data_IF_943856660183
#
_entry.id   IF_943856660183
#
_cell.length_a   1.000
_cell.length_b   1.000
_cell.length_c   1.000
_cell.angle_alpha   90.00
_cell.angle_beta   90.00
_cell.angle_gamma   90.00
#
_symmetry.space_group_name_H-M   'P 1'
#
loop_
_entity.id
_entity.type
_entity.pdbx_description
1 polymer ?
#
# COMPACT_ATOMS: atom_id res chain seq x y z
N UNK A 1 -20.46 8.05 -25.13
CA UNK A 1 -20.24 6.61 -25.09
C UNK A 1 -19.02 7.11 -23.52
N UNK A 2 -19.44 6.27 -22.44
CA UNK A 2 -18.07 6.06 -22.01
C UNK A 2 -17.44 4.36 -22.52
N UNK A 3 -16.08 5.23 -22.93
CA UNK A 3 -14.94 3.91 -23.23
C UNK A 3 -14.74 3.04 -22.12
N UNK A 4 -15.16 2.07 -21.80
CA UNK A 4 -14.93 0.87 -20.84
C UNK A 4 -13.36 0.69 -21.23
N UNK A 5 -12.68 0.65 -20.72
CA UNK A 5 -11.26 -0.31 -20.34
C UNK A 5 -11.48 -1.56 -19.77
N UNK A 6 -11.13 -2.46 -20.88
CA UNK A 6 -10.97 -4.04 -20.06
C UNK A 6 -9.88 -4.27 -19.59
N UNK A 7 -9.71 -4.25 -18.51
CA UNK A 7 -8.28 -5.36 -18.29
C UNK A 7 -8.45 -6.24 -17.81
N UNK A 8 -7.52 -7.21 -17.80
CA UNK A 8 -7.16 -8.58 -16.71
C UNK A 8 -6.28 -8.18 -16.04
N UNK A 9 -6.48 -8.97 -14.86
CA UNK A 9 -5.98 -8.71 -13.95
C UNK A 9 -4.53 -9.31 -13.49
N UNK A 10 -5.01 -10.91 -14.17
CA UNK A 10 -3.75 -11.77 -14.16
C UNK A 10 -3.10 -11.86 -15.29
N UNK A 11 -3.16 -10.97 -16.28
CA UNK A 11 -1.88 -10.53 -17.07
C UNK A 11 -1.35 -9.58 -16.31
N UNK A 12 -1.90 -8.64 -15.78
CA UNK A 12 -1.12 -7.55 -15.29
C UNK A 12 -0.32 -8.04 -14.10
N UNK A 13 -0.93 -8.68 -13.15
CA UNK A 13 0.04 -9.54 -11.73
C UNK A 13 0.81 -10.21 -12.53
N UNK A 14 0.57 -11.34 -13.77
CA UNK A 14 1.74 -12.27 -13.69
C UNK A 14 1.75 -13.61 -13.24
N UNK A 15 2.55 -14.48 -13.60
CA UNK A 15 2.50 -15.76 -12.59
C UNK A 15 3.54 -15.61 -10.95
N UNK A 16 3.34 -16.40 -10.19
CA UNK A 16 4.24 -16.69 -9.31
C UNK A 16 3.47 -16.31 -7.85
N UNK A 17 2.41 -15.41 -7.74
CA UNK A 17 2.05 -14.39 -6.37
C UNK A 17 0.23 -15.21 -6.28
N UNK A 18 -0.18 -15.60 -6.89
CA UNK A 18 -1.06 -16.25 -6.26
C UNK A 18 -1.94 -16.72 -5.33
N UNK A 19 -1.01 -17.50 -4.16
CA UNK A 19 -1.07 -17.57 -2.85
C UNK A 19 -1.51 -16.24 -2.02
N UNK A 20 -0.35 -15.25 -2.64
CA UNK A 20 -0.62 -14.21 -1.53
C UNK A 20 -1.91 -13.12 -2.45
N UNK A 21 -2.42 -13.27 -3.76
CA UNK A 21 -3.55 -12.60 -4.20
C UNK A 21 -4.78 -13.25 -3.34
N UNK A 22 -4.45 -14.39 -3.01
CA UNK A 22 -6.03 -15.14 -2.69
C UNK A 22 -6.12 -14.93 -1.17
N UNK A 23 -4.84 -14.64 -0.28
CA UNK A 23 -4.41 -14.85 1.16
C UNK A 23 -5.53 -14.02 1.61
N UNK A 24 -5.92 -14.31 2.98
CA UNK A 24 -6.96 -13.76 3.40
C UNK A 24 -6.88 -13.11 5.61
N UNK A 25 -6.13 -13.74 5.41
CA UNK A 25 -5.19 -14.28 7.12
C UNK A 25 -4.60 -12.67 7.41
N UNK A 26 -4.62 -12.41 8.75
CA UNK A 26 -4.55 -11.22 9.56
C UNK A 26 -2.73 -10.55 8.66
N UNK A 27 -2.01 -11.40 8.99
CA UNK A 27 -0.35 -10.84 8.34
C UNK A 27 0.25 -11.89 7.01
N UNK A 28 -0.06 -11.08 6.12
CA UNK A 28 1.02 -11.75 4.64
C UNK A 28 2.09 -11.25 4.86
N UNK A 29 2.98 -11.96 4.80
CA UNK A 29 4.58 -11.91 5.07
C UNK A 29 5.21 -12.45 3.65
N UNK A 30 5.71 -11.34 2.85
CA UNK A 30 6.43 -12.40 1.81
C UNK A 30 8.26 -11.81 1.51
N UNK A 31 8.95 -12.87 1.63
CA UNK A 31 10.23 -12.80 1.22
C UNK A 31 11.22 -13.59 -0.04
N UNK A 32 11.75 -12.67 -0.53
CA UNK A 32 12.81 -13.02 -1.34
C UNK A 32 13.98 -12.28 -1.62
N UNK A 33 14.43 -12.49 -3.02
CA UNK A 33 15.95 -11.83 -3.83
C UNK A 33 14.99 -10.62 -4.62
N UNK A 34 16.27 -9.41 -5.23
CA UNK A 34 16.15 -8.60 -5.70
C UNK A 34 15.33 -9.25 -6.80
N UNK A 35 14.67 -8.33 -7.44
CA UNK A 35 13.56 -8.15 -8.81
C UNK A 35 12.69 -9.16 -8.76
N UNK A 36 12.30 -10.00 -7.53
CA UNK A 36 11.33 -11.04 -7.27
C UNK A 36 10.00 -10.88 -7.72
N UNK A 37 9.58 -9.21 -7.90
CA UNK A 37 8.33 -8.79 -7.71
C UNK A 37 7.56 -9.05 -6.47
N UNK A 38 7.75 -8.62 -5.41
CA UNK A 38 7.47 -8.78 -4.04
C UNK A 38 6.56 -7.06 -3.54
N UNK A 39 7.55 -6.45 -4.19
CA UNK A 39 6.61 -4.63 -3.91
C UNK A 39 5.85 -4.17 -4.74
N UNK A 40 6.57 -4.50 -5.90
CA UNK A 40 5.39 -4.95 -7.47
C UNK A 40 3.59 -5.30 -7.24
N UNK A 41 3.99 -6.55 -6.54
CA UNK A 41 2.77 -7.53 -6.66
C UNK A 41 2.04 -6.29 -5.12
N UNK A 42 2.65 -6.58 -4.18
CA UNK A 42 1.77 -5.56 -2.86
C UNK A 42 1.04 -4.34 -3.48
N UNK A 43 2.01 -3.25 -4.16
CA UNK A 43 1.22 -2.33 -4.77
C UNK A 43 0.11 -2.61 -5.85
N UNK A 44 -0.04 -3.28 -6.52
CA UNK A 44 -1.24 -4.19 -7.23
C UNK A 44 -2.35 -4.29 -6.50
N UNK A 45 -1.60 -5.37 -5.37
CA UNK A 45 -2.80 -5.28 -4.79
C UNK A 45 -3.28 -4.10 -3.52
N UNK A 46 -2.16 -3.33 -3.14
CA UNK A 46 -3.19 -2.71 -2.20
C UNK A 46 -3.98 -1.72 -3.34
N UNK A 47 -3.91 -0.66 -4.38
CA UNK A 47 -4.37 -0.28 -5.18
C UNK A 47 -6.00 -0.70 -6.08
N UNK A 48 -5.95 -1.68 -6.12
CA UNK A 48 -7.20 -3.30 -6.13
C UNK A 48 -7.72 -2.97 -4.98
N UNK A 49 -7.29 -3.18 -3.74
CA UNK A 49 -8.34 -3.61 -3.24
C UNK A 49 -9.05 -2.11 -2.20
N UNK A 50 -8.02 -0.95 -2.45
CA UNK A 50 -8.56 -0.09 -1.83
C UNK A 50 -9.66 0.58 -3.01
N UNK A 51 -9.71 -0.20 -4.68
CA UNK A 51 -10.74 0.05 -4.87
C UNK A 51 -11.51 -0.38 -4.86
N UNK A 52 -11.38 -1.65 -4.56
CA UNK A 52 -13.13 -2.68 -4.32
C UNK A 52 -13.52 -2.77 -2.82
N UNK A 53 -13.01 -2.20 -1.69
CA UNK A 53 -13.58 -2.00 -0.52
C UNK A 53 -13.57 -0.44 -0.14
N UNK A 54 -14.89 0.22 -0.16
CA UNK A 54 -15.07 1.40 0.53
C UNK A 54 -14.56 1.68 1.74
N UNK A 55 -14.52 2.90 2.42
CA UNK A 55 -13.96 3.00 3.63
C UNK A 55 -12.99 2.29 3.91
N UNK A 56 -11.87 1.68 3.22
CA UNK A 56 -10.40 1.38 3.36
C UNK A 56 -9.35 2.30 3.06
N UNK A 57 -9.08 2.37 4.27
CA UNK A 57 -7.41 3.37 4.32
C UNK A 57 -6.07 2.24 4.24
N UNK A 58 -5.11 2.84 3.99
CA UNK A 58 -3.85 1.41 4.25
C UNK A 58 -2.55 2.98 4.54
N UNK A 59 -1.90 2.35 5.54
CA UNK A 59 -0.98 3.36 5.87
C UNK A 59 0.37 2.25 5.84
N UNK A 60 1.24 3.09 4.79
CA UNK A 60 2.58 2.51 4.41
C UNK A 60 3.50 2.92 5.61
N UNK A 61 4.43 1.81 5.75
CA UNK A 61 5.53 2.04 6.54
C UNK A 61 7.13 1.93 6.22
N UNK A 62 8.11 2.53 6.07
CA UNK A 62 9.13 2.34 6.11
C UNK A 62 10.40 3.04 7.90
N UNK A 63 11.44 1.86 7.61
CA UNK A 63 12.27 2.84 8.56
C UNK A 63 12.61 4.12 8.66
N UNK A 64 12.82 4.87 7.38
CA UNK A 64 13.25 6.30 7.25
C UNK A 64 11.97 6.70 6.11
N UNK A 65 11.48 8.06 6.94
CA UNK A 65 10.39 8.20 6.07
C UNK A 65 10.17 8.87 4.56
N UNK A 66 11.97 9.44 4.43
CA UNK A 66 12.40 10.36 3.42
C UNK A 66 12.43 9.08 1.95
N UNK A 67 12.69 8.46 2.22
CA UNK A 67 12.82 6.91 1.37
C UNK A 67 11.37 6.48 0.85
N UNK A 68 10.56 6.80 1.69
CA UNK A 68 8.83 6.33 0.63
C UNK A 68 8.46 6.79 -0.36
N UNK A 69 9.05 8.20 -0.45
CA UNK A 69 8.70 8.70 -2.11
C UNK A 69 9.73 8.16 -3.39
N UNK A 70 10.50 7.51 -3.46
CA UNK A 70 11.43 7.04 -4.74
C UNK A 70 11.28 5.41 -4.49
N UNK A 71 10.06 4.70 -3.36
CA UNK A 71 10.33 3.47 -3.09
C UNK A 71 8.68 2.77 -3.35
N UNK A 72 7.80 3.01 -2.20
CA UNK A 72 6.42 2.40 -1.84
C UNK A 72 5.73 3.37 -3.06
N UNK A 73 5.66 5.26 -2.64
CA UNK A 73 5.31 5.99 -3.62
C UNK A 73 4.76 5.58 -4.81
N UNK A 74 6.17 5.43 -5.06
CA UNK A 74 6.57 4.79 -6.30
C UNK A 74 5.79 4.24 -7.43
N UNK A 75 6.00 2.90 -6.54
CA UNK A 75 5.63 1.25 -6.58
C UNK A 75 4.03 1.94 -6.82
N UNK A 76 3.41 2.50 -6.13
CA UNK A 76 1.93 2.59 -5.93
C UNK A 76 1.39 3.38 -7.04
N UNK A 77 2.27 4.67 -7.58
CA UNK A 77 1.67 5.56 -8.41
C UNK A 77 1.68 4.41 -9.59
N UNK A 78 3.12 3.47 -10.26
CA UNK A 78 3.52 2.52 -11.05
C UNK A 78 1.52 1.79 -11.14
N UNK A 79 1.45 1.37 -9.78
CA UNK A 79 0.30 0.69 -10.14
C UNK A 79 -1.05 1.23 -10.45
N UNK A 80 -1.24 2.22 -10.23
CA UNK A 80 -2.07 3.35 -10.66
C UNK A 80 -2.55 3.68 -12.57
N UNK A 81 -0.65 3.61 -12.78
CA UNK A 81 -1.06 3.82 -13.89
C UNK A 81 -1.02 1.98 -14.93
N UNK A 82 -0.23 1.40 -14.08
CA UNK A 82 -1.05 -0.50 -14.53
C UNK A 82 -2.30 -0.55 -14.65
N UNK A 83 -3.10 0.00 -13.74
CA UNK A 83 -4.72 0.02 -13.91
C UNK A 83 -5.25 1.10 -14.90
N UNK A 84 -4.49 1.97 -15.22
CA UNK A 84 -5.49 3.10 -16.04
C UNK A 84 -6.53 3.92 -15.66
N UNK A 85 -6.19 4.47 -14.14
CA UNK A 85 -7.05 4.21 -13.17
C UNK A 85 -6.67 6.03 -12.68
N UNK A 86 -5.75 6.39 -12.78
CA UNK A 86 -5.21 7.76 -12.77
C UNK A 86 -6.25 9.03 -12.28
N UNK A 87 -6.87 8.81 -13.26
CA UNK A 87 -8.77 9.61 -13.18
C UNK A 87 -8.77 9.60 -11.77
N UNK A 88 -9.14 8.90 -11.34
CA UNK A 88 -9.72 8.01 -10.01
C UNK A 88 -8.89 8.61 -8.64
N UNK A 89 -7.73 8.79 -9.02
CA UNK A 89 -6.66 9.22 -7.42
C UNK A 89 -5.91 10.38 -7.67
N UNK A 90 -5.99 11.13 -6.39
CA UNK A 90 -5.21 12.49 -6.06
C UNK A 90 -3.46 11.78 -5.52
N UNK A 91 -2.64 12.65 -6.28
CA UNK A 91 -1.26 11.73 -5.61
C UNK A 91 -0.43 13.20 -5.30
N UNK A 92 -0.39 13.48 -3.94
CA UNK A 92 0.50 14.22 -3.21
C UNK A 92 1.72 14.06 -2.58
N UNK A 93 2.60 14.68 -2.55
CA UNK A 93 4.04 14.85 -2.00
C UNK A 93 4.44 16.07 -0.67
N UNK A 94 3.42 16.66 -0.26
CA UNK A 94 3.55 17.32 0.83
C UNK A 94 2.21 17.66 1.15
N UNK A 95 1.05 16.96 2.26
CA UNK A 95 1.96 15.95 2.72
C UNK A 95 2.33 14.41 1.81
N UNK A 96 2.94 13.80 1.78
CA UNK A 96 2.92 12.54 1.59
C UNK A 96 1.67 11.50 1.00
N UNK A 97 0.89 11.23 0.80
CA UNK A 97 -0.32 10.96 0.66
C UNK A 97 -1.09 10.83 -1.05
N UNK A 98 -1.93 9.76 -0.69
CA UNK A 98 -2.74 9.10 -2.07
C UNK A 98 -4.23 9.28 -1.56
N UNK A 99 -5.05 10.02 -2.33
CA UNK A 99 -6.52 10.13 -2.41
C UNK A 99 -7.42 9.50 -3.11
N UNK A 100 -8.05 7.87 -3.06
CA UNK A 100 -8.71 7.70 -4.13
C UNK A 100 -9.87 8.88 -3.97
N UNK A 101 -10.10 9.37 -4.96
CA UNK A 101 -11.45 10.75 -4.97
C UNK A 101 -12.81 9.83 -4.77
N UNK A 102 -13.17 8.82 -5.56
CA UNK A 102 -14.68 8.44 -5.44
C UNK A 102 -15.38 8.41 -3.93
N UNK A 103 -13.97 8.01 -3.33
CA UNK A 103 -14.47 7.74 -1.89
C UNK A 103 -13.82 8.73 -0.64
N UNK A 104 -13.07 8.95 -1.05
CA UNK A 104 -11.79 10.39 -0.03
C UNK A 104 -10.96 9.30 0.67
N UNK A 105 -11.06 8.19 0.49
CA UNK A 105 -9.99 7.56 1.07
C UNK A 105 -9.00 6.98 1.15
N UNK A 106 -7.59 7.08 1.68
CA UNK A 106 -6.44 7.75 1.73
C UNK A 106 -5.31 6.03 2.08
N UNK A 107 -4.34 6.62 1.06
CA UNK A 107 -2.83 6.04 1.50
C UNK A 107 -1.68 6.93 2.20
N UNK A 108 -1.94 6.61 3.62
CA UNK A 108 -0.86 7.48 4.02
C UNK A 108 0.36 7.06 4.49
N UNK A 109 1.54 7.96 4.59
CA UNK A 109 3.25 7.31 4.49
C UNK A 109 3.71 8.09 5.61
N UNK A 110 4.09 7.00 6.53
CA UNK A 110 4.90 7.18 7.84
C UNK A 110 6.35 6.19 7.67
N UNK A 111 7.09 6.65 8.57
CA UNK A 111 8.21 6.24 8.63
C UNK A 111 9.04 6.02 10.43
N UNK A 112 9.71 4.98 10.68
CA UNK A 112 9.78 4.75 12.30
C UNK A 112 10.48 5.34 12.61
N UNK A 113 11.25 6.19 11.73
CA UNK A 113 12.33 7.75 12.31
C UNK A 113 11.35 8.27 13.22
N UNK A 114 10.32 8.56 12.85
CA UNK A 114 9.38 9.33 14.18
C UNK A 114 7.76 8.22 14.41
N UNK A 115 8.22 7.51 15.47
CA UNK A 115 7.41 6.39 15.99
C UNK A 115 5.67 7.32 16.83
N UNK A 116 5.84 8.76 17.21
CA UNK A 116 4.59 9.35 17.36
C UNK A 116 3.75 9.84 16.50
N UNK A 117 4.16 9.64 15.19
CA UNK A 117 3.48 10.44 13.81
C UNK A 117 2.64 8.58 13.70
N UNK A 118 2.98 7.59 14.15
CA UNK A 118 2.45 6.00 13.82
C UNK A 118 1.54 5.92 14.73
N UNK A 119 1.66 6.27 16.00
CA UNK A 119 0.57 5.57 17.22
C UNK A 119 -0.48 6.74 17.24
N UNK A 120 -0.25 8.02 16.50
CA UNK A 120 -1.92 8.48 16.53
C UNK A 120 -2.32 8.72 15.29
N UNK A 121 -2.07 7.89 14.10
CA UNK A 121 -2.59 7.93 13.22
C UNK A 121 -3.96 8.17 13.03
N UNK A 122 -4.34 8.73 12.65
CA UNK A 122 -6.05 8.74 12.04
C UNK A 122 -6.64 8.95 10.71
N UNK A 123 -7.66 8.51 10.12
CA UNK A 123 -8.23 9.44 9.08
C UNK A 123 -10.02 9.29 9.30
N UNK A 124 -10.09 10.51 8.50
CA UNK A 124 -11.52 11.37 8.07
C UNK A 124 -12.38 10.40 8.08
N UNK A 125 -12.05 9.50 7.03
CA UNK A 125 -13.17 8.92 6.20
C UNK A 125 -13.01 7.13 6.48
N UNK A 126 -13.84 6.17 7.09
CA UNK A 126 -13.87 4.98 7.21
C UNK A 126 -12.33 4.47 8.28
N UNK A 127 -11.73 3.50 7.64
CA UNK A 127 -11.14 3.28 8.75
C UNK A 127 -10.07 2.55 8.23
N UNK A 128 -8.57 2.53 9.21
CA UNK A 128 -7.37 1.91 8.93
C UNK A 128 -7.47 0.64 8.39
N UNK A 129 -7.30 0.02 7.38
CA UNK A 129 -8.11 -1.93 7.39
C UNK A 129 -6.34 -2.25 6.67
N UNK A 130 -5.73 -2.05 6.27
CA UNK A 130 -4.46 -1.95 5.65
C UNK A 130 -2.74 -1.47 5.87
N UNK A 131 -2.00 -2.06 6.44
CA UNK A 131 -0.51 -2.12 6.88
C UNK A 131 0.55 -2.24 6.03
N UNK A 132 0.95 -1.88 5.15
CA UNK A 132 2.55 -2.16 4.33
C UNK A 132 3.72 -2.02 4.68
N UNK A 133 4.16 -2.78 5.93
CA UNK A 133 5.78 -2.35 5.96
C UNK A 133 6.50 -2.85 5.01
N UNK A 134 7.30 -2.26 4.32
CA UNK A 134 8.51 -2.31 3.71
C UNK A 134 10.02 -2.34 4.41
N UNK A 135 10.66 -3.42 4.54
CA UNK A 135 11.77 -3.41 5.17
C UNK A 135 12.70 -3.92 4.09
N UNK A 136 14.10 -3.77 3.82
CA UNK A 136 15.30 -4.50 3.04
C UNK A 136 15.86 -5.16 4.14
N UNK A 137 15.54 -6.47 4.23
CA UNK A 137 16.23 -7.79 4.72
C UNK A 137 16.97 -7.32 6.27
N UNK A 138 17.80 -6.65 6.14
CA UNK A 138 18.81 -6.68 7.33
C UNK A 138 18.29 -6.32 8.83
N UNK A 139 16.76 -5.43 9.24
CA UNK A 139 16.50 -5.43 10.92
C UNK A 139 15.68 -5.53 10.81
N UNK A 140 14.63 -6.13 10.65
CA UNK A 140 13.39 -6.65 11.41
C UNK A 140 13.32 -6.97 13.28
N UNK A 141 13.50 -6.11 14.12
CA UNK A 141 13.45 -6.36 15.63
C UNK A 141 11.97 -6.25 15.83
N UNK A 142 11.87 -7.09 17.36
CA UNK A 142 10.85 -7.80 17.58
C UNK A 142 9.65 -6.50 17.93
N UNK A 143 10.15 -5.51 18.19
CA UNK A 143 9.72 -4.23 18.93
C UNK A 143 8.76 -3.52 17.71
N UNK A 144 8.99 -3.55 16.52
CA UNK A 144 8.43 -3.02 15.63
C UNK A 144 6.81 -4.05 15.31
N UNK A 145 7.01 -5.43 15.57
CA UNK A 145 5.51 -5.70 15.30
C UNK A 145 4.46 -5.34 16.68
N UNK A 146 4.98 -5.03 17.65
CA UNK A 146 4.15 -4.70 19.02
C UNK A 146 3.64 -3.27 19.26
N UNK A 147 4.10 -2.45 18.41
CA UNK A 147 3.36 -0.71 18.21
C UNK A 147 2.12 -1.35 17.48
N UNK A 148 2.25 -2.55 16.80
CA UNK A 148 1.09 -2.91 15.82
C UNK A 148 -0.33 -3.53 16.65
N UNK A 149 -0.19 -4.19 17.26
CA UNK A 149 -1.21 -5.01 18.36
C UNK A 149 -2.20 -3.29 19.19
N UNK A 150 -1.48 -2.47 19.26
CA UNK A 150 -2.27 -1.08 19.70
C UNK A 150 -2.66 0.12 18.74
N UNK A 151 -2.81 -0.32 16.94
CA UNK A 151 -3.24 0.29 16.13
C UNK A 151 -5.11 -0.55 15.81
N UNK A 152 -5.32 -1.43 16.06
CA UNK A 152 -6.20 -2.41 15.95
C UNK A 152 -7.34 -2.35 17.35
#
# INVERSE_FOLDING_TARGET
MSKFIKISLPQIVGKGYKSFWNFKGRYKVVKGSRASKKSKTTALWIIYNMMKYKNANTLVVRKVFRTLKDSCYSDLRWAINRFQVQDYWELKESPLEMTYKPTGQKILFRGFDDPLKITSISVSVGSLCWCWINISVQHVNQNLFNCWNTLT
#
